data_IF_406822970217
#
_entry.id   IF_406822970217
#
_cell.length_a   1.000
_cell.length_b   1.000
_cell.length_c   1.000
_cell.angle_alpha   90.00
_cell.angle_beta   90.00
_cell.angle_gamma   90.00
#
_symmetry.space_group_name_H-M   'P 1'
#
loop_
_entity.id
_entity.type
_entity.pdbx_description
1 polymer ?
#
# COMPACT_ATOMS: atom_id res chain seq x y z
N UNK A 1 11.00 16.66 32.43
CA UNK A 1 11.86 15.68 32.91
C UNK A 1 10.76 14.53 32.20
N UNK A 2 9.29 14.46 32.69
CA UNK A 2 8.20 14.10 32.37
C UNK A 2 8.06 13.60 31.19
N UNK A 3 7.93 14.89 30.46
CA UNK A 3 7.23 14.59 29.31
C UNK A 3 8.49 13.26 28.48
N UNK A 4 9.37 13.41 28.48
CA UNK A 4 10.71 12.98 27.75
C UNK A 4 10.85 11.25 27.97
N UNK A 5 10.56 11.09 29.75
CA UNK A 5 10.29 9.48 29.80
C UNK A 5 9.10 9.31 29.31
N UNK A 6 7.78 10.19 29.13
CA UNK A 6 6.56 9.57 28.48
C UNK A 6 6.69 9.26 26.83
N UNK A 7 7.49 10.49 26.30
CA UNK A 7 7.38 9.90 25.03
C UNK A 7 8.78 8.55 25.01
N UNK A 8 9.54 8.33 25.75
CA UNK A 8 9.84 7.48 25.79
C UNK A 8 9.58 5.87 26.12
N UNK A 9 8.60 5.53 26.97
CA UNK A 9 7.93 4.74 27.15
C UNK A 9 7.08 4.09 26.09
N UNK A 10 6.17 5.37 25.58
CA UNK A 10 5.38 5.33 24.47
C UNK A 10 6.22 4.57 23.47
N UNK A 11 7.18 5.36 22.97
CA UNK A 11 8.15 4.76 21.69
C UNK A 11 8.40 3.39 22.36
N UNK A 12 9.17 2.98 22.96
CA UNK A 12 9.12 1.49 23.54
C UNK A 12 8.04 0.35 23.11
N UNK A 13 6.76 0.94 23.90
CA UNK A 13 5.88 0.07 24.02
C UNK A 13 5.38 0.12 22.38
N UNK A 14 5.36 1.04 21.54
CA UNK A 14 5.09 0.99 20.29
C UNK A 14 5.91 0.32 19.34
N UNK A 15 7.59 0.01 19.89
CA UNK A 15 8.08 -1.01 19.03
C UNK A 15 7.96 -2.20 19.33
N UNK A 16 7.36 -2.54 20.51
CA UNK A 16 6.95 -4.20 20.93
C UNK A 16 5.37 -4.20 20.33
N UNK A 17 4.54 -3.14 19.91
CA UNK A 17 3.33 -3.49 19.18
C UNK A 17 3.44 -4.00 17.77
N UNK A 18 4.25 -2.86 17.09
CA UNK A 18 4.47 -2.91 15.66
C UNK A 18 5.30 -4.24 15.20
N UNK A 19 5.73 -4.70 16.36
CA UNK A 19 6.28 -6.36 15.78
C UNK A 19 4.82 -7.54 15.74
N UNK A 20 3.45 -7.20 16.29
CA UNK A 20 2.47 -7.94 16.10
C UNK A 20 0.96 -7.21 15.42
N UNK A 21 1.71 -6.29 14.40
CA UNK A 21 0.36 -5.87 13.45
C UNK A 21 0.55 -6.85 12.70
N UNK A 22 -0.45 -7.24 12.41
CA UNK A 22 -1.79 -8.29 11.60
C UNK A 22 -2.00 -7.48 10.55
N UNK A 23 -2.94 -6.44 10.58
CA UNK A 23 -3.78 -5.57 9.50
C UNK A 23 -2.69 -4.39 9.16
N UNK A 24 -2.36 -4.20 8.26
CA UNK A 24 -2.12 -2.96 7.76
C UNK A 24 -3.37 -2.55 6.50
N UNK A 25 -3.90 -1.49 7.03
CA UNK A 25 -4.51 -1.07 6.21
C UNK A 25 -4.32 0.54 5.90
N UNK A 26 -3.87 0.72 4.70
CA UNK A 26 -3.98 2.88 4.08
C UNK A 26 -5.16 3.07 2.96
N UNK A 27 -4.94 4.03 3.45
CA UNK A 27 -6.00 4.74 2.81
C UNK A 27 -5.56 6.13 2.26
N UNK A 28 -6.06 6.41 0.69
CA UNK A 28 -5.23 7.29 0.39
C UNK A 28 -5.73 8.79 0.86
N UNK A 29 -4.49 9.71 0.49
CA UNK A 29 -4.15 11.14 1.43
C UNK A 29 -5.53 11.68 0.52
N UNK A 30 -5.90 12.08 1.28
CA UNK A 30 -7.60 13.12 1.48
C UNK A 30 -7.47 14.37 -0.23
N UNK A 31 -6.03 14.91 0.07
CA UNK A 31 -5.85 15.05 -1.82
C UNK A 31 -5.22 14.65 -2.30
N UNK A 32 -5.42 14.55 -3.81
CA UNK A 32 -4.75 14.17 -4.40
C UNK A 32 -3.76 15.01 -5.32
N UNK A 33 -3.29 15.88 -3.98
CA UNK A 33 -1.77 16.55 -4.72
C UNK A 33 -0.76 15.57 -4.43
N UNK A 34 0.55 15.89 -5.50
CA UNK A 34 1.73 15.30 -5.70
C UNK A 34 2.34 14.98 -4.66
N UNK A 35 2.53 16.29 -3.69
CA UNK A 35 3.28 16.09 -2.26
C UNK A 35 2.85 15.39 -1.46
N UNK A 36 1.42 15.45 -1.27
CA UNK A 36 0.82 14.61 -0.46
C UNK A 36 1.12 12.91 -0.87
N UNK A 37 0.86 12.66 -2.36
CA UNK A 37 1.08 11.32 -2.49
C UNK A 37 2.43 10.59 -2.05
N UNK A 38 3.34 12.06 -2.28
CA UNK A 38 5.06 11.63 -2.30
C UNK A 38 5.27 11.72 -0.30
N UNK A 39 4.31 12.27 0.25
CA UNK A 39 4.63 12.12 1.72
C UNK A 39 3.97 10.71 2.10
N UNK A 40 2.81 10.21 1.78
CA UNK A 40 2.28 9.12 1.48
C UNK A 40 3.19 8.12 1.62
N UNK A 41 3.38 7.95 -0.28
CA UNK A 41 4.41 6.90 -0.34
C UNK A 41 5.52 6.94 0.87
N UNK A 42 6.46 8.01 1.14
CA UNK A 42 7.19 7.97 1.77
C UNK A 42 6.83 6.91 3.33
N UNK A 43 5.85 7.37 3.97
CA UNK A 43 5.03 7.13 4.85
C UNK A 43 5.14 5.32 5.08
N UNK A 44 4.26 4.80 4.02
CA UNK A 44 4.38 3.61 3.70
C UNK A 44 5.46 2.73 3.83
N UNK A 45 6.24 3.12 2.65
CA UNK A 45 7.76 2.95 2.75
C UNK A 45 8.57 2.79 4.12
N UNK A 46 8.43 3.86 4.89
CA UNK A 46 8.96 3.77 6.20
C UNK A 46 8.40 2.65 6.85
N UNK A 47 7.06 3.01 7.28
CA UNK A 47 6.44 1.68 7.85
C UNK A 47 6.64 0.32 7.23
N UNK A 48 6.63 -0.06 6.10
CA UNK A 48 6.86 -1.01 5.76
C UNK A 48 8.50 -1.61 5.80
N UNK A 49 9.37 -0.96 6.09
CA UNK A 49 10.84 -1.21 6.44
C UNK A 49 11.00 -1.21 8.34
N UNK A 50 10.05 -0.88 8.54
CA UNK A 50 10.09 -0.85 10.13
C UNK A 50 9.07 -2.56 10.59
N UNK A 51 8.35 -2.82 9.50
CA UNK A 51 7.85 -4.27 9.78
C UNK A 51 8.53 -5.62 10.03
N UNK A 52 8.88 -5.71 11.28
CA UNK A 52 9.55 -6.92 11.94
C UNK A 52 8.81 -8.67 11.55
N UNK A 53 7.39 -8.09 11.62
CA UNK A 53 6.45 -9.53 11.79
C UNK A 53 7.19 -10.31 10.51
N UNK A 54 6.72 -11.49 10.78
CA UNK A 54 6.99 -12.58 9.82
C UNK A 54 5.78 -13.13 9.13
N UNK A 55 4.63 -12.55 9.57
CA UNK A 55 3.23 -12.77 9.05
C UNK A 55 2.46 -11.53 9.16
N UNK A 56 1.52 -11.22 7.86
CA UNK A 56 0.47 -10.14 8.05
C UNK A 56 -0.53 -11.53 7.71
N UNK A 57 -1.55 -10.94 8.28
CA UNK A 57 -3.09 -10.99 7.83
C UNK A 57 -3.66 -10.61 6.97
N UNK A 58 -3.66 -9.13 6.94
CA UNK A 58 -4.20 -8.61 5.80
C UNK A 58 -3.37 -7.40 5.38
N UNK A 59 -3.28 -6.69 4.33
CA UNK A 59 -2.70 -5.90 3.85
C UNK A 59 -4.07 -5.37 2.62
N UNK A 60 -4.62 -3.80 2.76
CA UNK A 60 -5.31 -2.92 2.56
C UNK A 60 -4.87 -1.62 1.51
N UNK A 61 -5.29 -1.69 0.50
CA UNK A 61 -4.76 -0.18 -0.16
C UNK A 61 -5.81 0.41 -0.62
N UNK A 62 -6.69 1.17 0.13
CA UNK A 62 -7.51 1.89 -0.65
C UNK A 62 -7.53 3.41 -1.22
N UNK A 63 -7.80 3.82 -2.18
CA UNK A 63 -8.33 4.99 -3.16
C UNK A 63 -9.37 5.79 -3.84
N UNK A 64 -10.11 5.04 -2.79
CA UNK A 64 -11.88 5.56 -2.68
C UNK A 64 -11.64 7.14 -2.41
N UNK A 65 -11.02 7.32 -1.35
CA UNK A 65 -11.33 9.04 -0.61
C UNK A 65 -11.00 9.81 -2.18
N UNK A 66 -10.29 9.55 -3.18
CA UNK A 66 -9.41 10.72 -3.57
C UNK A 66 -10.80 11.51 -4.63
N UNK A 67 -10.61 12.78 -3.93
CA UNK A 67 -11.58 13.67 -4.54
C UNK A 67 -11.36 14.24 -6.61
N UNK A 68 -12.38 13.75 -7.14
CA UNK A 68 -12.53 14.67 -9.02
C UNK A 68 -11.59 15.40 -9.45
N UNK A 69 -11.61 16.33 -8.26
CA UNK A 69 -10.94 17.39 -9.03
C UNK A 69 -9.25 17.95 -9.31
N UNK A 70 -8.95 16.60 -8.62
CA UNK A 70 -7.15 17.06 -8.61
C UNK A 70 -6.63 16.64 -9.87
N UNK A 71 -6.97 15.99 -10.66
CA UNK A 71 -5.89 14.99 -11.69
C UNK A 71 -6.45 15.88 -13.16
N UNK A 72 -5.63 17.08 -13.14
CA UNK A 72 -5.01 17.17 -14.59
C UNK A 72 -3.93 17.57 -14.80
N UNK A 73 -3.48 17.39 -16.03
CA UNK A 73 -2.45 17.87 -16.22
C UNK A 73 -0.87 17.37 -16.29
N UNK A 74 0.03 16.34 -16.73
CA UNK A 74 1.44 16.08 -16.61
C UNK A 74 1.65 14.82 -15.82
N UNK A 75 1.03 13.83 -15.48
CA UNK A 75 1.46 12.54 -14.22
C UNK A 75 1.92 11.17 -14.86
N UNK A 76 1.94 11.15 -16.11
CA UNK A 76 2.02 9.99 -16.51
C UNK A 76 3.57 9.49 -15.95
N UNK A 77 4.46 9.95 -16.17
CA UNK A 77 6.03 9.30 -15.23
C UNK A 77 5.81 9.23 -13.59
N UNK A 78 5.47 10.04 -13.16
CA UNK A 78 4.94 10.16 -11.55
C UNK A 78 4.02 9.23 -11.26
N UNK A 79 2.88 8.88 -12.20
CA UNK A 79 1.94 7.22 -12.07
C UNK A 79 2.70 6.36 -12.00
N UNK A 80 3.82 6.01 -13.33
CA UNK A 80 4.22 4.69 -13.48
C UNK A 80 5.05 4.82 -12.00
N UNK A 81 5.85 5.94 -11.61
CA UNK A 81 6.65 5.61 -10.15
C UNK A 81 5.62 5.34 -9.31
N UNK A 82 4.67 5.59 -8.49
CA UNK A 82 3.74 5.22 -7.96
C UNK A 82 3.35 3.77 -8.07
N UNK A 83 3.05 3.64 -9.26
CA UNK A 83 3.32 2.05 -9.67
C UNK A 83 4.28 1.17 -9.02
N UNK A 84 5.39 1.63 -9.62
CA UNK A 84 6.38 0.40 -8.47
C UNK A 84 6.39 0.62 -7.20
N UNK A 85 5.83 1.68 -6.65
CA UNK A 85 6.04 1.74 -5.24
C UNK A 85 4.75 0.77 -4.89
N UNK A 86 3.50 0.41 -5.66
CA UNK A 86 2.80 -0.31 -5.19
C UNK A 86 3.23 -2.21 -5.42
N UNK A 87 3.53 -2.06 -6.26
CA UNK A 87 4.08 -3.41 -6.66
C UNK A 87 5.76 -3.75 -5.38
N UNK A 88 6.41 -2.91 -4.97
CA UNK A 88 7.01 -3.25 -4.00
C UNK A 88 6.44 -3.43 -2.62
N UNK A 89 4.86 -2.63 -2.39
CA UNK A 89 4.36 -2.76 -1.15
C UNK A 89 3.58 -3.97 -0.93
N UNK A 90 2.93 -4.74 -2.44
CA UNK A 90 2.67 -6.12 -2.68
C UNK A 90 3.39 -6.67 -2.65
N UNK A 91 4.94 -6.90 -2.73
CA UNK A 91 5.80 -8.17 -2.82
C UNK A 91 6.59 -7.61 -0.93
N UNK A 92 6.28 -6.69 -0.49
CA UNK A 92 6.42 -6.97 1.13
C UNK A 92 5.43 -7.36 1.74
N UNK A 93 4.13 -7.54 1.14
CA UNK A 93 2.89 -7.99 1.96
C UNK A 93 2.88 -9.95 1.46
N UNK A 94 3.40 -10.10 0.26
CA UNK A 94 3.47 -11.18 -0.07
C UNK A 94 4.72 -12.33 0.50
N UNK A 95 5.80 -11.64 0.76
CA UNK A 95 7.04 -11.88 0.97
C UNK A 95 6.27 -12.08 2.91
N UNK A 96 6.11 -11.47 3.48
CA UNK A 96 5.21 -11.79 4.71
C UNK A 96 4.13 -12.46 4.89
N UNK A 97 3.74 -13.55 3.94
CA UNK A 97 3.03 -14.82 3.59
C UNK A 97 1.48 -13.60 3.94
N UNK A 98 1.14 -12.76 3.49
CA UNK A 98 -0.40 -11.82 3.65
C UNK A 98 -1.37 -13.34 3.68
N UNK A 99 -2.42 -13.12 4.05
CA UNK A 99 -3.70 -14.19 3.76
C UNK A 99 -4.74 -13.19 3.20
N UNK A 100 -4.87 -12.16 3.49
CA UNK A 100 -5.44 -11.08 3.25
C UNK A 100 -5.42 -9.91 1.91
N UNK A 101 -5.37 -9.86 1.03
CA UNK A 101 -5.29 -8.47 0.21
C UNK A 101 -5.77 -8.07 -0.93
N UNK A 102 -6.43 -6.44 -0.51
CA UNK A 102 -7.39 -5.84 -0.96
C UNK A 102 -6.16 -4.75 -1.35
N UNK A 103 -7.01 -4.42 -2.76
CA UNK A 103 -6.39 -3.22 -3.35
C UNK A 103 -7.90 -2.28 -4.39
N UNK A 104 -7.96 -1.28 -4.05
CA UNK A 104 -8.65 -0.44 -5.08
C UNK A 104 -8.19 0.70 -5.32
N UNK A 105 -7.99 0.81 -6.56
CA UNK A 105 -7.06 1.63 -6.87
C UNK A 105 -7.75 3.05 -8.00
N UNK A 106 -9.14 3.07 -8.02
CA UNK A 106 -9.77 3.81 -9.08
C UNK A 106 -9.15 4.03 -9.88
N UNK A 107 -9.90 3.86 -11.27
CA UNK A 107 -9.84 4.06 -12.79
C UNK A 107 -10.96 4.77 -12.87
N UNK A 108 -11.38 5.94 -12.04
CA UNK A 108 -12.40 7.29 -12.90
C UNK A 108 -11.88 8.24 -12.67
N UNK A 109 -11.27 8.78 -11.37
CA UNK A 109 -10.46 10.32 -11.05
C UNK A 109 -9.38 9.75 -10.58
N UNK A 110 -8.19 8.79 -10.05
CA UNK A 110 -7.52 8.51 -9.18
C UNK A 110 -6.18 8.92 -9.89
N UNK A 111 -5.08 8.71 -9.33
CA UNK A 111 -3.72 8.51 -9.96
C UNK A 111 -3.20 7.67 -10.86
N UNK A 112 -4.29 6.39 -11.83
CA UNK A 112 -4.13 5.81 -12.07
C UNK A 112 -5.28 5.70 -13.57
N UNK A 113 -5.13 7.26 -14.10
CA UNK A 113 -6.52 7.79 -15.08
C UNK A 113 -6.18 7.23 -16.05
N UNK A 114 -7.31 6.04 -16.54
CA UNK A 114 -7.16 5.66 -17.98
C UNK A 114 -6.61 4.43 -18.41
N UNK A 115 -5.67 3.77 -17.53
CA UNK A 115 -5.45 2.16 -17.02
C UNK A 115 -4.82 1.94 -15.94
N UNK A 116 -6.31 0.87 -15.71
CA UNK A 116 -6.00 0.11 -14.37
C UNK A 116 -4.77 0.05 -14.47
N UNK A 117 -4.48 -0.13 -12.95
CA UNK A 117 -3.49 -0.70 -12.30
C UNK A 117 -3.15 -2.48 -13.01
N UNK A 118 -1.93 -2.83 -13.07
CA UNK A 118 -1.96 -3.91 -13.19
C UNK A 118 -1.27 -4.89 -12.29
N UNK A 119 -2.14 -5.79 -11.69
CA UNK A 119 -1.67 -6.75 -10.59
C UNK A 119 -0.90 -7.64 -11.06
N UNK A 120 0.39 -7.77 -9.97
CA UNK A 120 1.87 -8.53 -10.56
C UNK A 120 1.29 -10.18 -10.36
N UNK A 121 1.82 -10.58 -11.27
CA UNK A 121 1.57 -12.14 -11.47
C UNK A 121 1.69 -12.96 -10.56
N UNK A 122 2.99 -12.92 -9.69
CA UNK A 122 3.00 -13.56 -8.66
C UNK A 122 2.25 -13.40 -7.49
N UNK A 123 1.65 -12.97 -7.48
CA UNK A 123 0.46 -12.91 -6.26
C UNK A 123 -0.42 -14.37 -6.27
N UNK A 124 -0.69 -14.55 -7.48
CA UNK A 124 -1.40 -16.08 -7.92
C UNK A 124 -0.91 -17.17 -7.71
N UNK A 125 0.74 -17.47 -7.83
CA UNK A 125 1.21 -18.46 -7.39
C UNK A 125 1.71 -18.52 -5.97
N UNK A 126 1.08 -17.42 -5.06
CA UNK A 126 1.50 -17.54 -3.71
C UNK A 126 0.42 -17.93 -3.06
N UNK A 127 0.96 -19.11 -2.26
CA UNK A 127 0.50 -19.94 -0.97
C UNK A 127 -0.40 -19.51 0.24
N UNK A 128 0.26 -18.71 0.79
CA UNK A 128 -0.34 -17.97 1.89
C UNK A 128 -1.43 -17.04 1.85
N UNK A 129 -2.01 -16.81 0.58
CA UNK A 129 -3.10 -15.78 -0.24
C UNK A 129 -4.33 -16.05 -0.36
N UNK A 130 -5.34 -16.44 0.89
CA UNK A 130 -6.63 -16.85 0.69
C UNK A 130 -7.64 -16.14 0.03
N UNK A 131 -7.40 -15.20 0.28
CA UNK A 131 -8.12 -13.79 -0.34
C UNK A 131 -7.86 -12.81 -0.97
N UNK A 132 -8.29 -12.25 -2.11
CA UNK A 132 -7.93 -11.20 -3.27
C UNK A 132 -9.08 -10.86 -3.58
N UNK A 133 -9.28 -9.51 -3.07
CA UNK A 133 -10.14 -8.75 -3.05
C UNK A 133 -9.48 -6.92 -4.13
N UNK A 134 -9.94 -7.20 -5.21
CA UNK A 134 -9.37 -6.34 -6.23
C UNK A 134 -10.92 -5.12 -6.79
N UNK A 135 -10.44 -4.22 -6.34
CA UNK A 135 -11.29 -3.29 -6.78
C UNK A 135 -10.47 -2.35 -8.24
N UNK A 136 -11.12 -2.44 -9.48
CA UNK A 136 -10.40 -1.61 -10.41
C UNK A 136 -9.01 -1.59 -11.24
N UNK A 137 -8.93 -3.17 -10.72
CA UNK A 137 -7.49 -3.81 -11.18
C UNK A 137 -7.79 -4.55 -12.78
N UNK A 138 -6.15 -4.87 -12.80
CA UNK A 138 -6.38 -5.50 -14.18
C UNK A 138 -5.51 -6.81 -13.95
N UNK A 139 -6.02 -8.18 -14.35
CA UNK A 139 -5.53 -8.88 -14.25
C UNK A 139 -4.87 -9.81 -15.33
N UNK A 140 -3.12 -10.14 -14.71
CA UNK A 140 -2.68 -11.18 -16.16
C UNK A 140 -1.92 -12.20 -15.08
N UNK A 141 -2.85 -13.24 -15.16
CA UNK A 141 -2.03 -14.40 -14.46
C UNK A 141 -0.87 -14.79 -15.46
N UNK A 142 -1.19 -14.74 -16.47
CA UNK A 142 -0.06 -15.17 -17.69
C UNK A 142 1.29 -14.05 -17.44
N UNK A 143 2.28 -14.34 -17.07
CA UNK A 143 3.31 -14.19 -17.68
C UNK A 143 4.54 -15.32 -16.93
N UNK A 144 4.86 -16.38 -18.24
CA UNK A 144 5.83 -16.92 -18.19
C UNK A 144 7.13 -16.37 -17.90
N UNK A 145 8.27 -16.98 -17.05
CA UNK A 145 9.14 -16.67 -16.84
C UNK A 145 10.10 -15.66 -18.15
#
# INVERSE_FOLDING_TARGET
MEEVVKTGILSRRWDHLWTKVQHICYNSPLSGKKEELEKFTCFVNNTLSFLKCDSIEEFSLDFSDLSPEVVNAGRMEGMRRFALQVDRWIHCAVTKKVKVLYLNLVDSKGPMYGFPYKVPGHIFSNDSITELLLCVCRLNPFRPI
#
